data_IF_773164050700
#
_entry.id   IF_773164050700
#
_cell.length_a   1.000
_cell.length_b   1.000
_cell.length_c   1.000
_cell.angle_alpha   90.00
_cell.angle_beta   90.00
_cell.angle_gamma   90.00
#
_symmetry.space_group_name_H-M   'P 1'
#
loop_
_entity.id
_entity.type
_entity.pdbx_description
1 polymer ?
#
# COMPACT_ATOMS: atom_id res chain seq x y z
N UNK A 1 -24.30 -76.63 -37.09
CA UNK A 1 -23.92 -75.59 -37.75
C UNK A 1 -23.33 -74.79 -36.91
N UNK A 2 -21.89 -75.04 -37.24
CA UNK A 2 -20.03 -74.44 -36.38
C UNK A 2 -20.05 -73.12 -36.75
N UNK A 3 -20.00 -72.55 -35.27
CA UNK A 3 -18.93 -71.39 -35.13
C UNK A 3 -18.66 -71.31 -33.42
N UNK A 4 -17.63 -71.61 -32.85
CA UNK A 4 -16.36 -70.60 -32.95
C UNK A 4 -16.20 -69.81 -31.54
N UNK A 5 -15.70 -70.76 -30.55
CA UNK A 5 -15.15 -70.27 -29.14
C UNK A 5 -14.02 -69.18 -29.50
N UNK A 6 -14.45 -67.66 -29.20
CA UNK A 6 -13.52 -66.68 -29.00
C UNK A 6 -12.82 -66.80 -27.65
N UNK A 7 -12.02 -67.08 -27.08
CA UNK A 7 -11.24 -66.63 -26.17
C UNK A 7 -10.61 -64.69 -25.96
N UNK A 8 -11.07 -64.49 -24.92
CA UNK A 8 -10.33 -62.63 -25.05
C UNK A 8 -9.05 -62.99 -23.89
N UNK A 9 -8.07 -62.81 -25.04
CA UNK A 9 -6.62 -62.41 -24.51
C UNK A 9 -6.75 -61.53 -24.47
N UNK A 10 -6.41 -61.15 -22.67
CA UNK A 10 -5.93 -59.74 -22.50
C UNK A 10 -4.89 -59.19 -22.55
N UNK A 11 -4.15 -58.96 -23.79
CA UNK A 11 -2.58 -58.90 -23.95
C UNK A 11 -2.74 -57.36 -23.06
N UNK A 12 -2.01 -57.19 -21.53
CA UNK A 12 -1.59 -56.26 -20.94
C UNK A 12 -0.33 -55.39 -21.38
N UNK A 13 0.14 -54.94 -22.25
CA UNK A 13 0.96 -54.28 -22.67
C UNK A 13 1.50 -53.13 -21.42
N UNK A 14 2.25 -54.08 -20.64
CA UNK A 14 3.72 -53.18 -20.14
C UNK A 14 4.25 -52.56 -20.81
N UNK A 15 3.92 -51.35 -21.34
CA UNK A 15 5.41 -50.51 -21.93
C UNK A 15 6.10 -50.11 -20.29
N UNK A 16 7.14 -51.03 -20.22
CA UNK A 16 8.48 -50.13 -19.06
C UNK A 16 8.09 -48.66 -19.40
N UNK A 17 7.98 -47.85 -18.78
CA UNK A 17 8.71 -46.29 -19.01
C UNK A 17 9.92 -46.86 -18.04
N UNK A 18 11.17 -46.84 -18.39
CA UNK A 18 12.39 -46.46 -17.94
C UNK A 18 12.66 -45.17 -17.78
N UNK A 19 11.65 -44.94 -16.51
CA UNK A 19 11.91 -44.09 -15.64
C UNK A 19 13.58 -43.97 -15.18
N UNK A 20 14.50 -43.39 -15.94
CA UNK A 20 15.50 -42.81 -15.66
C UNK A 20 15.03 -41.75 -14.00
N UNK A 21 15.95 -42.38 -12.82
CA UNK A 21 16.33 -41.58 -11.71
C UNK A 21 17.01 -39.90 -12.08
N UNK A 22 16.18 -39.17 -12.09
CA UNK A 22 17.02 -37.74 -12.44
C UNK A 22 17.55 -37.75 -11.03
N UNK A 23 18.52 -37.85 -10.36
CA UNK A 23 19.22 -37.14 -9.61
C UNK A 23 18.98 -35.22 -9.43
N UNK A 24 18.14 -34.90 -8.50
CA UNK A 24 18.41 -33.61 -8.52
C UNK A 24 20.50 -33.27 -8.68
N UNK A 25 20.94 -32.39 -9.48
CA UNK A 25 21.90 -32.20 -9.51
C UNK A 25 22.44 -31.20 -7.96
N UNK A 26 23.27 -31.27 -7.75
CA UNK A 26 24.01 -30.32 -6.45
C UNK A 26 23.52 -29.11 -6.41
N UNK A 27 22.54 -28.38 -5.73
CA UNK A 27 22.20 -27.10 -5.31
C UNK A 27 23.85 -26.11 -5.60
N UNK A 28 24.12 -25.76 -6.95
CA UNK A 28 25.46 -25.01 -7.05
C UNK A 28 25.07 -23.84 -6.48
N UNK A 29 26.23 -23.66 -5.10
CA UNK A 29 26.48 -22.44 -4.67
C UNK A 29 26.62 -21.57 -5.36
N UNK A 30 25.56 -20.88 -6.55
CA UNK A 30 26.10 -19.43 -7.19
C UNK A 30 25.21 -18.48 -5.64
N UNK A 31 25.42 -17.92 -5.10
CA UNK A 31 25.18 -16.88 -4.26
C UNK A 31 24.59 -15.37 -5.58
N UNK A 32 23.05 -15.80 -5.48
CA UNK A 32 22.07 -14.95 -6.35
C UNK A 32 22.63 -13.82 -5.35
N UNK A 33 23.25 -12.19 -6.38
CA UNK A 33 23.36 -11.26 -5.21
C UNK A 33 22.15 -10.54 -5.07
N UNK A 34 21.34 -10.90 -5.57
CA UNK A 34 19.99 -9.96 -4.42
C UNK A 34 18.67 -11.41 -3.79
N UNK A 35 18.61 -11.51 -2.65
CA UNK A 35 17.54 -11.81 -2.03
C UNK A 35 16.60 -10.58 -1.82
N UNK A 36 15.69 -11.14 -2.39
CA UNK A 36 14.16 -10.76 -3.38
C UNK A 36 13.51 -9.95 -1.57
N UNK A 37 13.85 -10.86 -0.14
CA UNK A 37 12.98 -10.56 0.57
C UNK A 37 13.14 -9.31 1.27
N UNK A 38 12.23 -8.66 1.23
CA UNK A 38 11.32 -7.28 1.50
C UNK A 38 11.37 -7.38 3.40
N UNK A 39 12.20 -6.69 3.29
CA UNK A 39 12.52 -6.11 5.12
C UNK A 39 11.78 -5.00 5.36
N UNK A 40 10.97 -4.87 6.43
CA UNK A 40 10.70 -3.94 7.28
C UNK A 40 11.16 -3.42 8.66
N UNK A 41 11.93 -2.72 8.38
CA UNK A 41 13.45 -2.63 9.41
C UNK A 41 12.69 -1.10 9.75
N UNK A 42 13.17 -0.65 11.14
CA UNK A 42 12.98 0.17 12.28
C UNK A 42 13.68 1.39 11.45
N UNK A 43 13.42 2.35 11.51
CA UNK A 43 14.07 3.89 11.18
C UNK A 43 15.45 3.88 11.72
N UNK A 44 15.55 3.46 13.06
CA UNK A 44 17.20 3.96 13.49
C UNK A 44 18.02 2.49 13.08
N UNK A 45 17.54 1.16 12.68
CA UNK A 45 18.18 0.34 11.67
C UNK A 45 18.77 1.19 10.47
N UNK A 46 17.58 1.58 9.73
CA UNK A 46 17.55 2.09 8.37
C UNK A 46 18.42 3.27 8.55
N UNK A 47 18.49 4.60 9.41
CA UNK A 47 19.48 5.43 9.44
C UNK A 47 20.80 5.49 9.43
N UNK A 48 21.07 4.01 10.15
CA UNK A 48 22.40 3.36 9.88
C UNK A 48 22.71 2.92 8.59
N UNK A 49 21.80 1.94 8.16
CA UNK A 49 22.03 1.28 6.63
C UNK A 49 21.96 2.76 5.35
N UNK A 50 21.80 3.43 5.63
CA UNK A 50 20.97 4.99 4.53
C UNK A 50 21.83 6.17 4.96
N UNK A 51 23.10 6.10 5.42
CA UNK A 51 24.16 7.50 6.23
C UNK A 51 23.30 8.72 5.24
N UNK A 52 23.37 9.94 5.84
CA UNK A 52 23.59 11.30 4.87
C UNK A 52 24.60 10.69 3.91
N UNK A 53 24.36 11.44 2.49
CA UNK A 53 24.75 11.30 1.36
C UNK A 53 25.17 10.22 0.68
N UNK A 54 24.56 9.01 1.09
CA UNK A 54 23.55 7.85 0.38
C UNK A 54 23.49 7.84 -0.58
N UNK A 55 23.41 7.53 -1.55
CA UNK A 55 22.60 7.18 -2.95
C UNK A 55 21.66 6.28 -3.00
N UNK A 56 20.57 5.85 -3.16
CA UNK A 56 19.84 4.49 -3.34
C UNK A 56 18.77 4.31 -4.16
N UNK A 57 18.28 3.24 -4.77
CA UNK A 57 17.13 3.16 -5.36
C UNK A 57 15.97 3.08 -4.91
N UNK A 58 14.89 4.04 -5.19
CA UNK A 58 13.50 3.70 -4.50
C UNK A 58 12.75 3.00 -5.75
N UNK A 59 11.98 2.65 -5.71
CA UNK A 59 10.70 1.53 -6.45
C UNK A 59 9.53 1.67 -6.26
N UNK A 60 8.73 2.48 -6.81
CA UNK A 60 7.16 1.87 -6.56
C UNK A 60 6.40 0.82 -6.57
N UNK A 61 5.72 0.36 -5.68
CA UNK A 61 4.99 -0.46 -5.90
C UNK A 61 4.18 -0.49 -6.47
N UNK A 62 3.63 0.59 -6.97
CA UNK A 62 2.23 0.38 -7.90
C UNK A 62 2.55 0.29 -8.94
N UNK A 63 3.58 1.33 -9.33
CA UNK A 63 3.77 1.33 -11.10
C UNK A 63 4.81 0.56 -11.41
N UNK A 64 6.12 0.16 -10.98
CA UNK A 64 7.00 -0.73 -10.96
C UNK A 64 8.25 0.23 -11.41
N UNK A 65 7.57 1.81 -11.27
CA UNK A 65 8.39 2.52 -11.92
C UNK A 65 10.22 2.78 -10.89
N UNK A 66 11.19 2.80 -11.10
CA UNK A 66 11.87 3.55 -10.40
C UNK A 66 12.91 4.31 -10.26
N UNK A 67 13.68 5.09 -9.52
CA UNK A 67 14.52 6.09 -9.84
C UNK A 67 15.25 6.43 -8.20
N UNK A 68 16.83 6.88 -8.89
CA UNK A 68 17.42 6.99 -7.90
C UNK A 68 17.50 8.60 -7.01
N UNK A 69 17.69 8.35 -5.73
CA UNK A 69 17.98 9.68 -4.60
C UNK A 69 19.25 9.83 -4.04
N UNK A 70 19.61 10.39 -3.73
CA UNK A 70 20.52 10.87 -2.07
C UNK A 70 19.67 11.48 -1.06
N UNK A 71 19.82 10.65 -0.21
CA UNK A 71 19.75 11.32 1.22
C UNK A 71 20.06 12.70 1.50
N UNK A 72 19.48 13.66 2.07
CA UNK A 72 20.19 14.81 2.40
C UNK A 72 20.70 15.13 3.70
N UNK A 73 19.37 15.33 4.56
CA UNK A 73 19.02 15.41 6.21
C UNK A 73 18.24 14.19 6.61
N UNK A 74 17.23 14.50 7.90
CA UNK A 74 16.33 14.00 7.89
C UNK A 74 16.61 13.16 9.51
N UNK A 75 16.25 13.50 11.04
CA UNK A 75 15.96 13.46 12.44
C UNK A 75 15.30 12.37 12.29
N UNK A 76 13.65 11.87 11.91
CA UNK A 76 13.37 10.60 12.42
C UNK A 76 12.39 9.85 10.86
N UNK A 77 13.17 10.38 10.09
CA UNK A 77 12.46 10.00 9.00
C UNK A 77 13.77 10.43 7.49
N UNK A 78 13.89 9.93 6.60
CA UNK A 78 14.76 10.67 5.46
C UNK A 78 14.32 11.61 4.46
N UNK A 79 15.31 12.70 4.55
CA UNK A 79 15.00 13.58 3.78
C UNK A 79 15.85 13.26 2.53
N UNK A 80 15.32 13.54 1.62
CA UNK A 80 16.20 12.93 -0.37
C UNK A 80 15.63 13.70 -1.46
N UNK A 81 16.51 13.82 -1.84
CA UNK A 81 16.36 14.89 -3.43
C UNK A 81 16.51 13.56 -4.94
N UNK A 82 15.95 13.34 -5.82
CA UNK A 82 15.93 12.95 -6.52
C UNK A 82 17.50 13.01 -7.44
N UNK A 83 18.03 12.50 -7.57
CA UNK A 83 19.19 12.64 -8.26
C UNK A 83 19.63 12.94 -8.80
N UNK A 84 18.51 13.09 -10.39
CA UNK A 84 19.05 14.06 -11.80
C UNK A 84 17.59 14.14 -12.20
N UNK A 85 18.04 14.91 -13.09
CA UNK A 85 16.76 15.38 -14.03
C UNK A 85 15.77 14.61 -14.25
N UNK A 86 16.42 13.37 -14.80
CA UNK A 86 15.71 12.03 -14.97
C UNK A 86 15.18 11.63 -14.20
N UNK A 87 15.80 11.44 -12.94
CA UNK A 87 15.03 10.71 -11.83
C UNK A 87 13.66 11.79 -11.10
N UNK A 88 13.87 13.10 -11.18
CA UNK A 88 12.25 13.88 -11.14
C UNK A 88 11.68 13.64 -11.98
N UNK A 89 12.14 13.37 -13.49
CA UNK A 89 10.87 12.86 -14.16
C UNK A 89 10.18 12.00 -14.11
N UNK A 90 10.95 10.76 -13.50
CA UNK A 90 10.42 9.24 -13.12
C UNK A 90 9.28 9.51 -11.90
N UNK A 91 9.57 10.23 -11.33
CA UNK A 91 8.83 10.46 -9.44
C UNK A 91 8.33 11.47 -10.24
N UNK A 92 8.15 12.63 -10.89
CA UNK A 92 6.84 13.14 -11.55
C UNK A 92 5.90 12.38 -12.64
N UNK A 93 6.23 11.35 -13.31
CA UNK A 93 5.84 10.69 -13.56
C UNK A 93 4.48 9.41 -12.86
N UNK A 94 5.23 9.04 -11.47
CA UNK A 94 4.15 8.06 -10.81
C UNK A 94 4.06 8.94 -10.01
N UNK A 95 3.51 10.38 -9.87
CA UNK A 95 2.48 11.56 -9.46
C UNK A 95 1.50 11.82 -10.67
N UNK A 96 1.63 11.14 -12.07
CA UNK A 96 0.50 11.19 -13.28
C UNK A 96 1.19 12.76 -13.42
N UNK A 97 2.46 13.38 -13.44
CA UNK A 97 2.44 14.64 -13.79
C UNK A 97 2.52 15.75 -12.48
N UNK A 98 1.94 15.50 -11.68
CA UNK A 98 1.80 16.68 -10.58
C UNK A 98 2.25 16.54 -9.59
N UNK A 99 3.03 17.15 -8.42
CA UNK A 99 3.20 17.17 -7.12
C UNK A 99 2.23 16.86 -6.49
N UNK A 100 2.60 16.02 -4.88
CA UNK A 100 1.60 15.50 -4.35
C UNK A 100 1.68 15.01 -3.17
N UNK A 101 1.01 14.87 -2.25
CA UNK A 101 1.56 15.02 -0.75
C UNK A 101 0.47 13.28 -0.89
N UNK A 102 0.05 12.39 -1.38
CA UNK A 102 -0.61 11.81 -1.69
C UNK A 102 0.77 10.19 -1.43
N UNK A 103 0.38 9.66 -0.40
CA UNK A 103 1.15 8.58 0.36
C UNK A 103 1.15 7.63 -1.01
N UNK A 104 3.08 6.55 -1.04
CA UNK A 104 2.95 5.56 -1.68
C UNK A 104 3.49 5.06 -0.74
N UNK A 105 3.27 3.44 -1.02
CA UNK A 105 4.07 1.85 -0.51
C UNK A 105 4.87 2.41 -1.93
N UNK A 106 6.47 2.02 -1.30
CA UNK A 106 7.28 2.29 -2.17
C UNK A 106 8.50 0.43 -1.31
N UNK A 107 9.85 0.58 -2.69
CA UNK A 107 10.84 -0.02 -2.00
C UNK A 107 11.77 0.43 -2.08
N UNK A 108 12.90 -0.07 -0.98
CA UNK A 108 14.32 0.91 -1.02
C UNK A 108 15.34 -0.20 -1.75
N UNK A 109 15.95 -0.59 -2.60
CA UNK A 109 16.62 -0.79 -3.44
C UNK A 109 18.33 -0.98 -2.49
N UNK A 110 18.76 -1.63 -1.43
CA UNK A 110 19.91 -1.72 -1.11
C UNK A 110 20.87 -2.97 -1.77
N UNK A 111 21.95 -3.16 -1.61
CA UNK A 111 22.59 -4.29 -2.44
C UNK A 111 22.42 -5.71 -2.61
N UNK A 112 21.69 -6.10 -0.93
CA UNK A 112 21.73 -7.36 -0.60
C UNK A 112 20.13 -7.62 -0.27
N UNK A 113 19.38 -6.31 -0.56
CA UNK A 113 18.13 -6.53 0.26
C UNK A 113 16.65 -5.34 -0.14
N UNK A 114 15.83 -5.69 -0.61
CA UNK A 114 14.60 -4.50 -0.26
C UNK A 114 13.86 -4.13 0.82
N UNK A 115 13.63 -2.90 1.22
CA UNK A 115 13.63 -2.38 2.14
C UNK A 115 11.84 -1.73 2.36
N UNK A 116 11.00 -1.75 3.23
CA UNK A 116 9.57 -1.68 2.80
C UNK A 116 9.65 -0.17 3.79
N UNK A 117 9.12 0.63 2.58
CA UNK A 117 8.82 2.32 3.20
C UNK A 117 7.63 3.13 2.40
N UNK A 118 7.57 4.06 2.74
CA UNK A 118 6.54 5.14 2.06
C UNK A 118 6.93 6.64 1.78
N UNK A 119 6.28 7.21 1.08
CA UNK A 119 6.88 8.29 0.42
C UNK A 119 5.62 9.03 -0.01
N UNK A 120 6.01 10.78 -0.06
CA UNK A 120 5.07 11.47 -0.67
C UNK A 120 5.99 12.02 -1.94
N UNK A 121 4.96 12.61 -3.00
CA UNK A 121 5.47 13.62 -4.63
C UNK A 121 5.73 15.20 -3.61
N UNK A 122 5.35 15.53 -3.31
CA UNK A 122 5.53 17.44 -2.61
C UNK A 122 6.84 17.40 -2.53
N UNK A 123 7.93 18.70 -3.17
CA UNK A 123 8.81 19.11 -2.61
C UNK A 123 8.48 20.29 -1.83
N UNK A 124 9.49 19.68 -0.68
CA UNK A 124 9.09 20.53 0.90
C UNK A 124 10.72 21.22 1.14
N UNK A 125 10.84 22.26 2.41
CA UNK A 125 11.72 22.36 2.65
C UNK A 125 13.26 23.16 1.71
N UNK A 126 14.11 23.32 1.81
CA UNK A 126 15.11 23.33 1.02
C UNK A 126 16.07 22.38 0.08
N UNK A 127 16.41 22.57 -1.12
CA UNK A 127 16.98 21.68 -2.36
C UNK A 127 18.36 21.85 -2.04
N UNK A 128 18.94 21.01 -2.74
CA UNK A 128 20.69 21.31 -3.05
C UNK A 128 21.17 20.95 -4.48
N UNK A 129 20.50 19.89 -4.84
CA UNK A 129 20.66 19.36 -6.29
C UNK A 129 20.12 20.09 -7.52
N UNK A 130 21.17 19.99 -8.45
CA UNK A 130 20.06 20.56 -10.00
C UNK A 130 19.35 19.61 -10.35
N UNK A 131 18.31 19.01 -9.96
CA UNK A 131 17.91 17.98 -10.24
C UNK A 131 16.34 18.44 -10.93
N UNK A 132 15.95 19.77 -10.92
CA UNK A 132 14.83 20.39 -11.31
C UNK A 132 13.58 20.25 -10.65
N UNK A 133 13.98 19.70 -9.36
CA UNK A 133 12.90 19.18 -7.68
C UNK A 133 13.62 20.13 -6.89
N UNK A 134 12.95 21.26 -6.19
CA UNK A 134 12.75 22.32 -5.65
C UNK A 134 12.70 21.97 -4.04
N UNK A 135 13.06 21.69 -3.46
CA UNK A 135 13.40 21.15 -2.11
C UNK A 135 14.01 19.47 -2.17
N UNK A 136 13.46 19.09 -0.56
CA UNK A 136 13.21 17.74 -0.64
C UNK A 136 11.68 16.77 -0.46
N UNK A 137 12.02 15.49 -0.35
CA UNK A 137 10.70 14.81 0.03
C UNK A 137 11.28 14.19 1.00
N UNK A 138 9.96 13.90 1.86
CA UNK A 138 10.15 12.19 2.97
C UNK A 138 9.76 11.03 2.57
N UNK A 139 10.90 10.20 2.58
CA UNK A 139 10.81 8.87 2.68
C UNK A 139 10.64 8.64 4.21
N UNK A 140 9.49 7.72 4.71
CA UNK A 140 9.15 7.63 6.50
C UNK A 140 9.35 5.38 6.41
N UNK A 141 9.84 5.14 7.09
CA UNK A 141 10.35 3.95 7.52
C UNK A 141 9.14 3.30 8.55
N UNK A 142 9.24 1.78 8.95
CA UNK A 142 8.97 1.65 10.25
C UNK A 142 9.07 2.63 11.45
N UNK A 143 8.48 2.97 12.66
CA UNK A 143 8.71 3.75 13.38
C UNK A 143 8.92 5.29 13.26
N UNK A 144 9.20 5.22 11.78
CA UNK A 144 9.52 6.97 11.61
C UNK A 144 7.95 7.46 12.09
N UNK A 145 8.82 9.17 12.69
CA UNK A 145 7.74 10.19 13.10
C UNK A 145 7.42 11.14 12.08
N UNK A 146 6.50 12.56 12.25
CA UNK A 146 6.34 13.85 11.13
C UNK A 146 7.90 14.41 12.17
N UNK A 147 7.63 15.76 11.32
CA UNK A 147 8.67 16.84 11.73
C UNK A 147 7.73 17.36 12.37
N UNK A 148 6.05 17.65 12.29
CA UNK A 148 5.33 18.50 13.52
C UNK A 148 4.92 17.45 14.83
N UNK A 149 4.50 16.17 14.34
CA UNK A 149 4.12 15.42 15.63
C UNK A 149 5.15 14.42 16.12
N UNK A 150 5.60 14.36 17.25
CA UNK A 150 6.53 12.93 17.98
C UNK A 150 5.16 11.67 17.21
N UNK A 151 3.96 12.07 16.74
CA UNK A 151 2.80 10.74 16.57
C UNK A 151 3.28 10.24 15.14
N UNK A 152 3.41 8.46 14.82
CA UNK A 152 3.94 8.32 13.72
C UNK A 152 2.18 8.95 12.95
N UNK A 153 2.58 8.84 11.20
CA UNK A 153 1.27 8.91 10.62
C UNK A 153 0.83 7.81 10.12
N UNK A 154 -0.05 7.73 10.73
CA UNK A 154 -0.88 6.12 10.01
C UNK A 154 -1.24 6.33 8.34
N UNK A 155 -1.59 7.30 7.51
CA UNK A 155 -1.08 7.33 6.23
C UNK A 155 0.37 7.01 5.64
N UNK A 156 0.83 6.82 6.33
CA UNK A 156 2.29 6.48 5.95
C UNK A 156 2.70 4.80 6.48
N UNK A 157 1.84 4.43 8.07
CA UNK A 157 2.18 3.57 8.46
C UNK A 157 1.32 2.21 7.16
N UNK A 158 0.32 2.30 6.84
CA UNK A 158 -0.55 1.67 5.95
C UNK A 158 0.07 1.27 4.59
N UNK A 159 1.00 2.34 4.27
CA UNK A 159 1.60 2.13 2.84
C UNK A 159 3.04 1.72 3.07
N UNK A 160 3.84 1.82 4.51
CA UNK A 160 4.80 0.46 4.86
C UNK A 160 4.69 -0.76 4.84
N UNK A 161 3.10 -1.16 5.53
CA UNK A 161 2.62 -2.56 5.67
C UNK A 161 2.01 -3.12 4.27
N UNK A 162 1.39 -1.44 3.47
CA UNK A 162 1.56 -2.60 2.14
C UNK A 162 2.38 -2.76 1.27
N UNK A 163 3.74 -2.11 0.96
CA UNK A 163 4.87 -2.43 0.75
C UNK A 163 5.57 -3.63 1.29
N UNK A 164 5.30 -3.87 2.47
CA UNK A 164 6.19 -5.19 3.07
C UNK A 164 5.14 -6.27 3.14
N UNK A 165 3.72 -6.33 2.58
CA UNK A 165 3.14 -7.43 2.45
C UNK A 165 2.42 -7.87 3.51
N UNK A 166 2.30 -7.10 4.34
CA UNK A 166 1.69 -7.22 6.10
C UNK A 166 0.48 -6.49 6.30
N UNK A 167 -0.39 -5.82 5.35
CA UNK A 167 -1.48 -4.79 5.05
C UNK A 167 -2.63 -5.61 5.99
N UNK A 168 -3.10 -7.10 5.55
CA UNK A 168 -4.06 -7.68 6.02
C UNK A 168 -4.15 -7.55 7.77
N UNK A 169 -2.43 -8.24 8.44
CA UNK A 169 -2.77 -8.37 9.48
C UNK A 169 -2.92 -6.62 9.95
N UNK A 170 -2.14 -5.92 9.87
CA UNK A 170 -1.94 -4.10 10.15
C UNK A 170 -3.35 -3.99 9.81
N UNK A 171 -4.72 -4.19 8.95
CA UNK A 171 -5.53 -3.68 9.27
C UNK A 171 -6.19 -4.38 9.94
N UNK A 172 -6.36 -5.27 10.53
CA UNK A 172 -7.10 -6.72 11.27
C UNK A 172 -7.53 -5.63 12.78
N UNK A 173 -6.04 -5.57 13.26
CA UNK A 173 -6.09 -4.92 14.25
C UNK A 173 -6.25 -3.09 14.66
N UNK A 174 -6.87 -2.47 13.81
CA UNK A 174 -7.05 -1.20 13.68
C UNK A 174 -8.54 -0.90 14.62
N UNK A 175 -8.31 0.24 15.37
CA UNK A 175 -9.22 0.83 16.05
C UNK A 175 -10.59 1.07 15.19
N UNK A 176 -11.83 1.12 15.44
CA UNK A 176 -12.50 2.43 14.35
C UNK A 176 -11.94 3.41 14.03
N UNK A 177 -11.57 4.35 14.57
CA UNK A 177 -10.73 5.31 14.48
C UNK A 177 -9.57 5.26 13.31
N UNK A 178 -9.03 4.38 14.00
CA UNK A 178 -7.84 4.49 12.50
C UNK A 178 -8.49 3.60 11.27
N UNK A 179 -8.95 2.89 11.61
CA UNK A 179 -9.54 1.66 10.21
C UNK A 179 -10.40 2.90 9.89
N UNK A 180 -11.08 4.05 9.91
CA UNK A 180 -12.02 5.23 9.22
C UNK A 180 -10.58 6.19 8.53
N UNK A 181 -9.81 6.19 9.28
CA UNK A 181 -8.50 7.26 8.93
C UNK A 181 -7.76 6.37 7.48
N UNK A 182 -7.83 5.28 7.72
CA UNK A 182 -7.48 4.36 6.66
C UNK A 182 -8.13 4.07 5.68
N UNK A 183 -9.05 4.03 5.83
CA UNK A 183 -9.85 4.04 4.70
C UNK A 183 -9.90 5.04 4.05
N UNK A 184 -10.37 6.55 4.33
CA UNK A 184 -10.07 7.53 4.03
C UNK A 184 -8.61 7.63 2.91
N UNK A 185 -7.62 7.69 3.78
CA UNK A 185 -6.39 7.51 2.55
C UNK A 185 -6.51 6.60 1.74
N UNK A 186 -7.09 5.19 1.78
CA UNK A 186 -7.07 4.44 0.60
C UNK A 186 -8.26 5.35 -0.48
N UNK A 187 -9.04 5.75 -0.24
CA UNK A 187 -10.04 6.70 -0.97
C UNK A 187 -8.85 7.72 -1.90
N UNK A 188 -8.19 8.56 -1.20
CA UNK A 188 -7.17 9.50 -1.26
C UNK A 188 -6.28 8.99 -2.46
N UNK A 189 -5.60 8.11 -1.97
CA UNK A 189 -5.01 7.20 -2.84
C UNK A 189 -5.20 6.50 -4.00
N UNK A 190 -6.68 6.57 -4.66
CA UNK A 190 -7.56 5.78 -5.47
C UNK A 190 -7.01 4.19 -5.13
N UNK A 191 -6.89 3.82 -4.19
CA UNK A 191 -6.17 2.22 -4.13
C UNK A 191 -7.56 1.27 -3.58
N UNK A 192 -8.13 0.76 -4.59
CA UNK A 192 -9.86 0.74 -4.84
C UNK A 192 -9.42 -1.35 -4.14
N UNK A 193 -8.40 -2.04 -4.22
CA UNK A 193 -8.27 -2.80 -3.46
C UNK A 193 -8.05 -2.99 -2.17
N UNK A 194 -7.22 -2.23 -1.54
CA UNK A 194 -7.40 -1.92 -0.22
C UNK A 194 -8.75 -1.05 0.25
N UNK A 195 -9.04 -0.22 -0.70
CA UNK A 195 -10.89 -0.11 -0.24
C UNK A 195 -11.78 -1.50 0.14
N UNK A 196 -12.20 -2.20 -0.88
CA UNK A 196 -12.39 -3.26 -0.99
C UNK A 196 -12.46 -4.22 0.22
N UNK A 197 -11.05 -4.46 0.66
CA UNK A 197 -10.67 -5.09 2.28
C UNK A 197 -11.30 -4.41 3.57
N UNK A 198 -11.23 -3.61 3.44
CA UNK A 198 -12.26 -2.55 4.65
C UNK A 198 -13.90 -2.51 4.59
N UNK A 199 -13.93 -1.86 3.12
CA UNK A 199 -15.56 -1.54 3.26
C UNK A 199 -16.62 -2.64 2.97
N UNK A 200 -17.88 -1.76 3.11
CA UNK A 200 -18.42 -2.79 2.99
C UNK A 200 -20.09 -1.55 2.66
N UNK A 201 -20.88 -2.48 1.67
CA UNK A 201 -22.19 -1.17 1.39
C UNK A 201 -23.24 -2.18 1.46
N UNK A 202 -24.30 -1.64 1.56
CA UNK A 202 -25.77 -2.35 1.30
C UNK A 202 -26.24 -1.95 0.00
N UNK A 203 -25.74 -2.11 -1.13
CA UNK A 203 -25.64 -2.40 -2.32
C UNK A 203 -25.48 -3.90 -2.90
N UNK A 204 -26.11 -3.98 -3.80
CA UNK A 204 -26.00 -5.59 -4.32
C UNK A 204 -24.35 -5.57 -4.89
N UNK A 205 -23.83 -5.08 -5.73
CA UNK A 205 -22.63 -4.90 -6.62
C UNK A 205 -21.50 -4.16 -5.72
N UNK A 206 -20.68 -4.54 -4.94
CA UNK A 206 -19.75 -3.74 -4.28
C UNK A 206 -18.65 -3.08 -5.10
N UNK A 207 -18.51 -4.07 -6.25
CA UNK A 207 -17.29 -3.62 -7.28
C UNK A 207 -17.39 -2.02 -7.97
N UNK A 208 -19.19 -1.87 -8.56
CA UNK A 208 -19.84 -1.34 -9.11
C UNK A 208 -19.47 -0.10 -8.08
N UNK A 209 -19.86 -0.02 -6.58
CA UNK A 209 -19.52 1.24 -5.56
C UNK A 209 -18.11 1.69 -5.43
N UNK A 210 -17.32 0.87 -5.11
CA UNK A 210 -15.89 1.25 -5.37
C UNK A 210 -15.35 2.05 -6.04
N UNK A 211 -15.85 1.27 -7.86
CA UNK A 211 -15.63 2.34 -9.04
C UNK A 211 -15.40 3.82 -8.78
N UNK A 212 -16.77 4.08 -8.11
CA UNK A 212 -16.79 5.53 -7.87
C UNK A 212 -16.01 6.22 -7.16
N UNK A 213 -15.08 5.84 -6.31
CA UNK A 213 -14.30 6.34 -6.05
C UNK A 213 -13.40 7.05 -7.06
N UNK A 214 -13.59 6.64 -7.91
CA UNK A 214 -12.61 7.83 -9.62
C UNK A 214 -12.96 8.74 -9.47
N UNK A 215 -13.94 9.15 -9.03
CA UNK A 215 -15.18 10.29 -9.23
C UNK A 215 -13.95 11.84 -8.23
N UNK A 216 -13.45 11.19 -6.98
CA UNK A 216 -13.48 11.84 -6.30
C UNK A 216 -11.74 12.25 -7.14
N UNK A 217 -11.78 13.59 -7.21
CA UNK A 217 -10.54 14.18 -7.34
C UNK A 217 -9.84 14.82 -6.31
N UNK A 218 -9.69 15.33 -5.17
CA UNK A 218 -9.27 15.85 -3.74
C UNK A 218 -10.35 15.03 -2.75
N UNK A 219 -9.75 15.07 -1.15
CA UNK A 219 -10.13 14.47 -0.41
C UNK A 219 -9.24 14.63 0.92
N UNK A 220 -10.00 15.92 1.73
CA UNK A 220 -9.30 15.95 3.23
C UNK A 220 -10.45 15.90 4.21
N UNK A 221 -10.11 15.30 5.35
CA UNK A 221 -10.61 15.40 6.40
C UNK A 221 -10.36 15.62 7.46
N UNK A 222 -11.49 15.80 8.73
CA UNK A 222 -11.02 16.52 10.07
C UNK A 222 -11.92 15.31 10.92
N UNK A 223 -11.29 14.07 11.97
CA UNK A 223 -11.90 13.41 12.86
C UNK A 223 -12.35 14.22 13.67
N UNK A 224 -13.84 14.14 14.41
CA UNK A 224 -14.75 14.45 15.35
C UNK A 224 -14.79 13.92 16.45
N UNK A 225 -14.21 14.47 17.67
CA UNK A 225 -13.94 13.83 19.00
C UNK A 225 -14.69 12.98 18.87
N UNK A 226 -14.30 11.58 19.23
CA UNK A 226 -15.34 10.69 19.41
C UNK A 226 -15.28 10.23 21.19
N UNK A 227 -15.70 9.44 22.03
CA UNK A 227 -15.81 8.60 23.06
C UNK A 227 -14.91 7.45 22.31
N UNK A 228 -13.81 7.05 22.69
CA UNK A 228 -13.12 5.66 22.08
C UNK A 228 -14.74 4.42 22.41
N UNK A 229 -14.82 3.59 21.95
CA UNK A 229 -15.97 2.13 21.91
C UNK A 229 -15.66 1.30 22.53
N UNK A 230 -16.14 0.54 23.86
CA UNK A 230 -16.43 -0.25 24.54
C UNK A 230 -15.37 -1.37 23.81
N UNK A 231 -14.24 -1.82 24.49
CA UNK A 231 -13.38 -3.47 23.88
C UNK A 231 -14.55 -4.28 23.67
N UNK A 232 -15.95 -4.64 24.41
CA UNK A 232 -16.83 -5.73 23.35
C UNK A 232 -17.61 -5.03 22.37
N UNK A 233 -17.86 -3.71 21.79
CA UNK A 233 -18.51 -3.02 20.96
C UNK A 233 -18.81 -3.89 19.54
N UNK A 234 -20.05 -4.00 18.90
CA UNK A 234 -19.92 -4.80 17.71
C UNK A 234 -20.16 -3.61 16.49
N UNK A 235 -20.27 -2.68 16.80
CA UNK A 235 -20.74 -1.21 16.42
C UNK A 235 -19.83 -0.09 17.33
N UNK A 236 -19.61 1.18 16.34
CA UNK A 236 -19.00 2.53 16.56
C UNK A 236 -19.66 3.09 15.35
N UNK A 237 -19.56 4.41 15.86
CA UNK A 237 -19.89 5.91 14.52
C UNK A 237 -18.88 6.58 14.95
N UNK A 238 -18.32 7.07 13.98
CA UNK A 238 -16.82 7.99 13.66
C UNK A 238 -17.47 9.29 12.70
N UNK A 239 -17.51 10.15 13.62
CA UNK A 239 -17.97 11.47 12.49
C UNK A 239 -16.90 12.14 11.90
N UNK A 240 -17.29 12.34 11.16
CA UNK A 240 -16.08 12.77 9.77
C UNK A 240 -16.13 14.29 9.22
N UNK A 241 -15.23 15.28 9.86
CA UNK A 241 -15.78 16.58 8.79
C UNK A 241 -15.24 16.05 7.44
N UNK A 242 -15.83 16.05 5.98
CA UNK A 242 -15.26 16.06 4.72
C UNK A 242 -14.97 16.74 3.67
N UNK A 243 -14.13 17.55 3.09
CA UNK A 243 -14.13 18.43 2.03
C UNK A 243 -13.49 17.73 1.11
N UNK A 244 -14.15 17.53 -0.01
CA UNK A 244 -14.39 16.66 -1.59
C UNK A 244 -13.83 17.68 -2.53
N UNK A 245 -13.66 17.44 -3.43
CA UNK A 245 -13.85 17.72 -5.16
C UNK A 245 -13.81 16.70 -5.50
N UNK A 246 -15.70 16.75 -6.74
CA UNK A 246 -16.12 15.90 -7.44
C UNK A 246 -16.12 15.98 -8.29
N UNK A 247 -15.11 14.82 -9.39
CA UNK A 247 -15.88 15.39 -10.80
C UNK A 247 -17.15 15.70 -10.95
N UNK A 248 -17.35 16.53 -11.45
CA UNK A 248 -18.43 17.28 -12.40
C UNK A 248 -19.82 17.58 -11.41
N UNK A 249 -19.44 17.71 -10.37
CA UNK A 249 -20.06 18.21 -8.95
C UNK A 249 -19.59 19.56 -8.68
N UNK A 250 -18.23 19.62 -8.51
CA UNK A 250 -17.22 20.61 -7.85
C UNK A 250 -17.29 20.58 -6.45
N UNK A 251 -16.83 21.58 -5.59
CA UNK A 251 -16.51 21.22 -4.11
C UNK A 251 -17.49 20.43 -3.14
N UNK A 252 -17.34 19.83 -2.75
CA UNK A 252 -18.52 19.22 -1.51
C UNK A 252 -17.54 19.16 0.00
N UNK A 253 -18.35 20.09 1.05
CA UNK A 253 -17.83 19.67 2.65
C UNK A 253 -19.51 19.45 3.18
N UNK A 254 -18.60 18.57 3.96
CA UNK A 254 -19.99 17.95 4.77
C UNK A 254 -19.37 17.43 6.29
N UNK A 255 -20.17 16.65 6.89
CA UNK A 255 -19.96 15.78 8.21
C UNK A 255 -20.32 14.23 7.89
N UNK A 256 -20.32 13.33 7.84
CA UNK A 256 -20.59 12.06 7.48
C UNK A 256 -20.09 11.15 8.68
N UNK A 257 -21.39 10.65 8.87
CA UNK A 257 -21.07 9.46 10.37
C UNK A 257 -20.90 8.27 10.11
N UNK A 258 -19.26 7.94 9.89
CA UNK A 258 -19.39 6.71 9.56
C UNK A 258 -19.68 5.54 10.33
N UNK A 259 -20.36 4.48 9.74
CA UNK A 259 -21.00 2.96 10.60
C UNK A 259 -20.09 2.46 10.26
N UNK A 260 -19.56 1.51 11.20
CA UNK A 260 -18.72 0.57 11.34
C UNK A 260 -19.01 -0.77 12.53
N UNK A 261 -18.57 -2.09 11.37
CA UNK A 261 -19.40 -2.88 12.10
C UNK A 261 -18.30 -4.25 12.02
N UNK A 262 -18.75 -5.01 13.30
CA UNK A 262 -17.73 -6.35 13.44
C UNK A 262 -18.40 -7.50 14.10
N UNK A 263 -18.80 -8.43 13.36
CA UNK A 263 -18.99 -9.87 13.97
C UNK A 263 -18.77 -10.34 15.36
N UNK A 264 -17.76 -10.19 15.36
CA UNK A 264 -17.49 -10.20 17.23
C UNK A 264 -16.32 -9.46 17.64
N UNK A 265 -15.94 -9.21 19.00
CA UNK A 265 -14.65 -8.77 19.97
C UNK A 265 -13.12 -8.97 19.18
N UNK A 266 -12.79 -9.64 18.54
CA UNK A 266 -12.56 -10.48 17.87
C UNK A 266 -11.41 -9.87 16.27
N UNK A 267 -13.16 -10.03 16.00
CA UNK A 267 -12.93 -9.76 14.21
C UNK A 267 -12.71 -8.67 13.71
N UNK A 268 -12.29 -8.49 12.58
CA UNK A 268 -11.80 -7.00 11.76
C UNK A 268 -12.80 -6.28 11.61
N UNK A 269 -13.04 -4.48 12.10
CA UNK A 269 -13.55 -3.56 12.07
C UNK A 269 -14.33 -3.71 10.18
N UNK A 270 -15.20 -3.74 9.94
CA UNK A 270 -15.50 -3.16 8.22
C UNK A 270 -15.90 -1.48 8.04
N UNK A 271 -16.41 -0.81 7.80
CA UNK A 271 -16.61 0.33 7.41
C UNK A 271 -17.87 0.61 6.46
N UNK A 272 -18.57 1.08 6.61
CA UNK A 272 -20.42 0.91 5.43
C UNK A 272 -19.80 2.53 4.35
N UNK A 273 -19.30 2.62 3.38
CA UNK A 273 -19.17 3.38 2.48
C UNK A 273 -20.40 4.10 1.82
N UNK A 274 -20.94 3.62 1.79
CA UNK A 274 -22.47 3.96 1.41
C UNK A 274 -22.48 5.86 1.65
N UNK A 275 -22.68 6.41 2.90
CA UNK A 275 -22.42 8.06 2.93
C UNK A 275 -21.93 8.63 2.09
N UNK A 276 -20.65 8.35 1.97
CA UNK A 276 -19.24 8.86 1.22
C UNK A 276 -19.55 8.88 -0.74
N UNK A 277 -19.67 7.49 -1.02
CA UNK A 277 -20.31 6.84 -2.41
C UNK A 277 -21.68 8.01 -2.49
N UNK A 278 -22.40 8.10 -1.77
CA UNK A 278 -23.87 8.72 -2.14
C UNK A 278 -23.14 10.00 -2.85
N UNK A 279 -22.11 11.09 -1.60
CA UNK A 279 -21.92 12.33 -2.49
C UNK A 279 -21.48 12.35 -3.98
N UNK A 280 -20.91 11.21 -4.66
CA UNK A 280 -20.08 10.83 -6.12
C UNK A 280 -21.19 10.73 -6.84
N UNK A 281 -22.62 10.94 -6.11
CA UNK A 281 -23.90 10.78 -7.41
C UNK A 281 -24.20 12.07 -7.93
N UNK A 282 -24.68 12.17 -9.31
CA UNK A 282 -25.29 13.64 -10.27
C UNK A 282 -26.98 13.23 -9.53
#
# INVERSE_FOLDING_TARGET
MTKIIYAVISILLVMGFKSSPTYAAEPNNEEYPLDFHIEMLHWEKVNKILPRYSIFTVIDVETGKSFRVQRRAGQHHADVQPLSKKDTKIMKEIYNGHWSWRRRAILIQTDTKLIAASMHGMPHGAGALDNGFNGHFCIHFKGSVTHHSEKSDLSHQVMIHKAGGTIDDFIRDLTPEQLTTAFLVFIKNNDQGLVQKVAITNKQNANKEVKKINNIESINWKLVSVNEPNLFALEADIPVEVNLLVKNIGPVKTKIPFHLIRTSPISPWKINMDPLIKLTKK
#
